data_IF_835672324027
#
_entry.id   IF_835672324027
#
_cell.length_a   1.000
_cell.length_b   1.000
_cell.length_c   1.000
_cell.angle_alpha   90.00
_cell.angle_beta   90.00
_cell.angle_gamma   90.00
#
_symmetry.space_group_name_H-M   'P 1'
#
loop_
_entity.id
_entity.type
_entity.pdbx_description
1 polymer ?
#
# COMPACT_ATOMS: atom_id res chain seq x y z
N UNK A 1 14.25 -13.28 -14.95
CA UNK A 1 14.67 -11.59 -14.45
C UNK A 1 15.78 -12.05 -13.52
N UNK A 2 17.19 -11.65 -14.16
CA UNK A 2 18.06 -10.82 -13.43
C UNK A 2 17.82 -10.28 -11.94
N UNK A 3 18.99 -10.18 -10.95
CA UNK A 3 18.90 -9.94 -9.33
C UNK A 3 18.30 -8.37 -9.67
N UNK A 4 19.55 -7.71 -10.51
CA UNK A 4 19.10 -5.76 -10.79
C UNK A 4 17.24 -5.73 -11.24
N UNK A 5 16.77 -6.77 -12.41
CA UNK A 5 15.56 -6.26 -12.57
C UNK A 5 14.57 -6.44 -11.44
N UNK A 6 14.93 -7.75 -10.75
CA UNK A 6 13.81 -8.19 -9.67
C UNK A 6 13.92 -7.08 -8.99
N UNK A 7 15.35 -6.44 -8.29
CA UNK A 7 15.31 -5.43 -7.15
C UNK A 7 14.70 -4.24 -8.13
N UNK A 8 14.64 -3.43 -9.10
CA UNK A 8 13.61 -2.77 -9.57
C UNK A 8 12.63 -2.87 -9.09
N UNK A 9 11.87 -4.08 -9.73
CA UNK A 9 10.73 -4.26 -9.82
C UNK A 9 10.17 -3.90 -8.51
N UNK A 10 10.92 -5.24 -6.93
CA UNK A 10 10.31 -4.40 -5.47
C UNK A 10 10.50 -3.17 -5.01
N UNK A 11 11.29 -1.98 -5.73
CA UNK A 11 11.38 -0.96 -4.96
C UNK A 11 10.24 -0.39 -6.04
N UNK A 12 10.24 -0.33 -6.99
CA UNK A 12 8.80 0.53 -7.57
C UNK A 12 7.82 -0.27 -7.26
N UNK A 13 7.11 -0.98 -6.82
CA UNK A 13 6.25 -1.72 -6.22
C UNK A 13 5.98 -1.44 -5.16
N UNK A 14 6.85 -1.10 -3.93
CA UNK A 14 7.02 -0.82 -2.72
C UNK A 14 6.74 0.86 -2.91
N UNK A 15 7.03 1.84 -3.44
CA UNK A 15 7.17 3.24 -3.85
C UNK A 15 5.73 2.75 -4.52
N UNK A 16 5.01 2.25 -5.13
CA UNK A 16 3.60 2.21 -5.92
C UNK A 16 2.64 2.12 -4.74
N UNK A 17 2.63 1.15 -3.53
CA UNK A 17 1.99 0.56 -2.62
C UNK A 17 1.79 1.91 -1.52
N UNK A 18 2.78 2.83 -1.40
CA UNK A 18 2.94 3.81 -0.60
C UNK A 18 1.76 5.12 -1.19
N UNK A 19 2.31 5.12 -2.72
CA UNK A 19 1.18 5.82 -3.69
C UNK A 19 0.55 5.79 -3.54
N UNK A 20 0.00 4.33 -3.53
CA UNK A 20 -1.68 3.93 -3.42
C UNK A 20 -2.36 4.38 -2.11
N UNK A 21 -2.04 3.74 -1.03
CA UNK A 21 -1.97 4.17 0.30
C UNK A 21 -1.84 5.29 0.68
N UNK A 22 -1.61 6.35 0.25
CA UNK A 22 -1.60 8.21 0.64
C UNK A 22 -2.99 8.70 0.29
N UNK A 23 -3.98 8.66 -0.78
CA UNK A 23 -5.03 9.18 -0.99
C UNK A 23 -6.04 8.19 0.04
N UNK A 24 -5.98 6.96 0.13
CA UNK A 24 -6.61 6.54 1.15
C UNK A 24 -6.49 6.44 2.63
N UNK A 25 -5.24 7.07 3.12
CA UNK A 25 -4.90 7.51 4.18
C UNK A 25 -5.51 9.08 4.55
N UNK A 26 -5.42 9.54 3.19
CA UNK A 26 -5.82 10.77 3.98
C UNK A 26 -7.89 11.16 3.69
N UNK A 27 -8.01 10.16 2.84
CA UNK A 27 -9.63 9.55 2.97
C UNK A 27 -10.27 8.83 4.64
N UNK A 28 -9.61 8.50 5.31
CA UNK A 28 -9.43 7.27 6.31
C UNK A 28 -9.78 8.92 7.32
N UNK A 29 -8.36 9.25 7.12
CA UNK A 29 -8.57 10.43 8.61
C UNK A 29 -9.38 11.77 8.59
N UNK A 30 -10.24 11.75 7.15
CA UNK A 30 -11.13 12.90 6.81
C UNK A 30 -12.53 12.17 7.00
N UNK A 31 -12.75 10.78 7.65
CA UNK A 31 -14.20 9.80 7.90
C UNK A 31 -14.14 9.62 9.06
N UNK A 32 -15.42 9.48 9.79
CA UNK A 32 -15.28 8.92 11.11
C UNK A 32 -15.34 7.50 11.29
N UNK A 33 -14.34 7.26 12.35
CA UNK A 33 -13.40 6.26 12.61
C UNK A 33 -14.26 5.14 13.18
N UNK A 34 -13.67 3.67 12.38
CA UNK A 34 -14.89 2.68 12.49
C UNK A 34 -16.14 2.86 11.76
N UNK A 35 -16.35 3.75 11.23
CA UNK A 35 -17.29 3.75 10.35
C UNK A 35 -17.25 2.61 8.96
N UNK A 36 -18.31 1.85 8.51
CA UNK A 36 -18.18 1.19 7.20
C UNK A 36 -17.11 1.67 6.41
N UNK A 37 -17.15 3.25 5.88
CA UNK A 37 -16.08 3.73 4.46
C UNK A 37 -14.34 3.79 5.63
N UNK A 38 -14.30 3.96 7.12
CA UNK A 38 -13.34 4.05 6.92
C UNK A 38 -12.82 2.66 7.35
N UNK A 39 -13.47 1.80 7.37
CA UNK A 39 -12.78 0.22 7.38
C UNK A 39 -12.35 0.11 5.63
N UNK A 40 -13.42 0.12 4.48
CA UNK A 40 -12.97 0.07 3.14
C UNK A 40 -11.87 1.09 2.71
N UNK A 41 -11.57 2.39 3.73
CA UNK A 41 -10.28 2.81 3.25
C UNK A 41 -8.99 2.06 3.86
N UNK A 42 -9.04 1.16 4.57
CA UNK A 42 -7.69 0.67 5.13
C UNK A 42 -7.89 -0.60 4.45
N UNK A 43 -8.82 -1.57 3.92
CA UNK A 43 -9.02 -2.71 3.50
C UNK A 43 -8.91 -2.55 1.99
N UNK A 44 -9.40 -1.36 1.10
CA UNK A 44 -9.39 -1.30 0.03
C UNK A 44 -8.02 -1.64 -1.19
N UNK A 45 -7.08 -1.16 -0.04
CA UNK A 45 -5.26 -0.82 -0.45
C UNK A 45 -5.39 -2.62 -0.74
N UNK A 46 -5.52 -2.96 0.41
CA UNK A 46 -4.88 -4.39 0.82
C UNK A 46 -4.82 -5.70 -0.17
N UNK A 47 -6.05 -5.66 -0.98
CA UNK A 47 -5.74 -6.72 -2.51
C UNK A 47 -6.00 -6.22 -2.78
N UNK A 48 -5.89 -5.12 -3.60
CA UNK A 48 -5.30 -4.47 -4.82
C UNK A 48 -3.68 -4.64 -4.93
N UNK A 49 -3.23 -4.48 -3.34
CA UNK A 49 -1.10 -4.94 -3.61
C UNK A 49 -1.35 -5.93 -3.49
N UNK A 50 -2.14 -7.24 -3.02
CA UNK A 50 -2.24 -8.06 -2.66
C UNK A 50 -2.28 -8.81 -4.60
N UNK A 51 -2.54 -8.58 -4.69
CA UNK A 51 -3.67 -8.45 -6.07
C UNK A 51 -2.00 -8.22 -7.78
N UNK A 52 -1.36 -7.22 -7.41
CA UNK A 52 -0.38 -6.72 -8.11
C UNK A 52 0.90 -7.47 -7.95
N UNK A 53 1.30 -7.77 -6.68
CA UNK A 53 2.10 -8.67 -6.24
C UNK A 53 1.96 -9.92 -6.22
N UNK A 54 0.85 -10.90 -6.91
CA UNK A 54 1.07 -11.80 -7.13
C UNK A 54 0.45 -12.04 -8.69
N UNK A 55 0.65 -11.06 -9.31
CA UNK A 55 0.55 -10.90 -10.71
C UNK A 55 2.07 -10.29 -11.46
N UNK A 56 2.63 -9.90 -10.36
CA UNK A 56 4.11 -9.39 -10.17
C UNK A 56 5.20 -10.86 -9.92
N UNK A 57 4.79 -11.97 -9.27
CA UNK A 57 5.54 -13.40 -9.05
C UNK A 57 6.82 -12.64 -7.89
N UNK A 58 5.85 -11.29 -7.22
CA UNK A 58 7.44 -11.35 -5.87
C UNK A 58 7.19 -12.49 -4.91
N UNK A 59 8.16 -12.68 -4.37
CA UNK A 59 8.48 -13.81 -3.18
C UNK A 59 7.73 -13.05 -1.62
N UNK A 60 6.92 -14.02 -0.83
CA UNK A 60 6.29 -13.92 0.20
C UNK A 60 6.91 -13.34 1.23
N UNK A 61 8.37 -13.86 1.32
CA UNK A 61 9.42 -13.25 1.75
C UNK A 61 9.14 -11.40 2.27
N UNK A 62 8.85 -10.68 0.61
CA UNK A 62 9.16 -9.57 0.65
C UNK A 62 7.39 -8.94 1.46
N UNK A 63 6.74 -9.44 1.83
CA UNK A 63 5.50 -9.05 2.78
C UNK A 63 5.50 -8.23 3.86
N UNK A 64 6.44 -8.29 4.36
CA UNK A 64 6.65 -7.26 5.51
C UNK A 64 6.91 -5.84 5.04
N UNK A 65 7.44 -5.81 4.22
CA UNK A 65 8.17 -4.75 3.52
C UNK A 65 6.82 -3.87 2.99
N UNK A 66 5.91 -4.68 1.71
CA UNK A 66 4.80 -4.20 1.88
C UNK A 66 3.68 -3.77 2.75
N UNK A 67 3.99 -4.20 3.54
CA UNK A 67 2.69 -4.21 4.97
C UNK A 67 3.35 -2.93 5.48
N UNK A 68 5.35 -2.89 5.41
CA UNK A 68 5.34 -1.30 6.55
C UNK A 68 5.16 -0.30 4.97
N UNK A 69 5.28 -0.58 4.13
CA UNK A 69 5.17 0.62 3.09
C UNK A 69 3.60 0.87 2.73
N UNK A 70 2.06 0.20 3.16
CA UNK A 70 1.33 0.23 3.42
C UNK A 70 1.09 1.36 4.61
N UNK A 71 1.07 1.41 5.45
CA UNK A 71 1.05 1.51 6.88
C UNK A 71 1.90 3.13 6.53
N UNK A 72 2.80 3.41 6.11
CA UNK A 72 3.40 4.72 5.88
C UNK A 72 2.49 5.24 5.60
N UNK A 73 2.35 4.47 4.27
CA UNK A 73 1.39 5.44 3.57
C UNK A 73 -0.06 6.15 3.79
N UNK A 74 -0.71 5.20 4.79
CA UNK A 74 -1.64 5.50 5.14
C UNK A 74 -1.75 6.11 6.54
N UNK A 75 -0.50 6.90 7.13
CA UNK A 75 -0.32 7.62 7.62
C UNK A 75 -0.16 8.75 7.87
N UNK A 76 0.73 9.02 6.51
CA UNK A 76 1.57 10.24 5.71
C UNK A 76 0.42 10.71 5.15
N UNK A 77 -0.42 9.90 4.21
CA UNK A 77 -1.89 10.19 3.94
C UNK A 77 -2.92 10.91 4.89
N UNK A 78 -3.10 10.53 5.70
CA UNK A 78 -3.32 10.91 7.21
C UNK A 78 -3.12 12.42 7.43
N UNK A 79 -1.61 12.76 7.00
CA UNK A 79 -1.33 13.69 7.73
C UNK A 79 -1.20 15.01 5.97
N UNK A 80 -1.18 14.22 5.37
CA UNK A 80 -1.05 15.75 3.69
C UNK A 80 -2.32 16.07 3.50
N UNK A 81 -3.72 15.28 4.05
CA UNK A 81 -4.80 16.62 3.93
C UNK A 81 -5.05 16.73 2.43
N UNK A 82 -4.87 15.66 1.72
CA UNK A 82 -4.69 15.68 0.04
C UNK A 82 -6.21 15.46 -0.39
#
# INVERSE_FOLDING_TARGET
>A
MDFENKFYLILLLLVLTLLINLPFGSARAKTKRYSFRWFLYIHVPIPIIFLIRNLSQVEMKYLPFFAAAAVMGQILGGKLNI
#
